data_IF_429478161204
#
_entry.id   IF_429478161204
#
_cell.length_a   1.000
_cell.length_b   1.000
_cell.length_c   1.000
_cell.angle_alpha   90.00
_cell.angle_beta   90.00
_cell.angle_gamma   90.00
#
_symmetry.space_group_name_H-M   'P 1'
#
loop_
_entity.id
_entity.type
_entity.pdbx_description
1 polymer ?
#
# COMPACT_ATOMS: atom_id res chain seq x y z
N UNK A 1 -12.82 -16.69 -3.13
CA UNK A 1 -12.06 -15.84 -2.17
C UNK A 1 -13.55 -15.47 -1.30
N UNK A 2 -12.52 -14.88 0.32
CA UNK A 2 -13.75 -14.01 0.80
C UNK A 2 -14.16 -13.12 -0.01
N UNK A 3 -15.51 -12.44 0.26
CA UNK A 3 -15.17 -10.94 -0.72
C UNK A 3 -15.13 -10.04 0.80
N UNK A 4 -14.02 -9.37 1.20
CA UNK A 4 -13.94 -8.93 2.21
C UNK A 4 -14.68 -7.61 2.45
N UNK A 5 -14.85 -7.08 1.51
CA UNK A 5 -16.00 -5.50 1.49
C UNK A 5 -17.34 -5.64 1.67
N UNK A 6 -17.93 -6.53 1.26
CA UNK A 6 -19.00 -6.76 1.94
C UNK A 6 -19.20 -7.99 3.09
N UNK A 7 -18.86 -9.04 3.11
CA UNK A 7 -18.55 -10.14 3.78
C UNK A 7 -18.34 -9.68 5.28
N UNK A 8 -17.25 -8.88 5.62
CA UNK A 8 -16.56 -8.64 6.52
C UNK A 8 -16.07 -7.12 6.65
N UNK A 9 -17.19 -6.35 7.35
CA UNK A 9 -17.36 -4.86 7.12
C UNK A 9 -16.19 -4.51 8.02
N UNK A 10 -15.71 -4.95 9.10
CA UNK A 10 -14.36 -4.85 10.04
C UNK A 10 -13.29 -4.72 9.50
N UNK A 11 -12.45 -5.79 9.02
CA UNK A 11 -11.75 -6.25 8.05
C UNK A 11 -11.97 -5.13 7.06
N UNK A 12 -12.62 -4.70 6.70
CA UNK A 12 -12.65 -3.52 5.53
C UNK A 12 -11.98 -1.99 6.45
N UNK A 13 -12.57 -1.81 7.12
CA UNK A 13 -12.21 -0.64 8.15
C UNK A 13 -11.10 -0.43 8.38
N UNK A 14 -10.37 -1.98 8.98
CA UNK A 14 -9.18 -1.93 9.33
C UNK A 14 -8.34 -1.70 7.81
N UNK A 15 -8.32 -2.25 6.58
CA UNK A 15 -7.70 -2.02 5.91
C UNK A 15 -7.71 -0.57 5.17
N UNK A 16 -8.54 -0.01 5.18
CA UNK A 16 -8.94 1.40 4.76
C UNK A 16 -8.89 2.42 6.05
N UNK A 17 -7.84 1.70 7.11
CA UNK A 17 -7.32 2.77 8.41
C UNK A 17 -5.88 3.25 8.13
N UNK A 18 -6.03 4.69 7.90
CA UNK A 18 -4.60 5.19 8.00
C UNK A 18 -3.95 5.34 9.55
N UNK A 19 -3.02 4.72 10.06
CA UNK A 19 -2.69 4.14 10.92
C UNK A 19 -1.41 5.56 11.54
N UNK A 20 -0.83 5.96 10.33
CA UNK A 20 -0.10 7.41 10.48
C UNK A 20 -1.63 8.79 11.41
N UNK A 21 -2.65 8.52 11.15
CA UNK A 21 -3.12 10.12 11.73
C UNK A 21 -4.19 9.54 12.69
N UNK A 22 -4.63 7.97 12.56
CA UNK A 22 -5.80 7.59 13.87
C UNK A 22 -4.98 7.89 15.06
N UNK A 23 -6.28 8.37 15.70
CA UNK A 23 -5.69 8.50 17.27
C UNK A 23 -6.93 6.91 17.65
N UNK A 24 -6.84 6.40 18.88
CA UNK A 24 -7.85 5.46 19.55
C UNK A 24 -9.40 6.24 19.20
N UNK A 25 -9.95 7.05 19.73
CA UNK A 25 -10.90 7.93 19.35
C UNK A 25 -11.30 8.24 18.53
N UNK A 26 -10.55 8.69 17.54
CA UNK A 26 -10.84 9.53 16.15
C UNK A 26 -9.67 8.76 14.98
N UNK A 27 -10.30 7.57 14.68
CA UNK A 27 -9.75 6.96 13.62
C UNK A 27 -10.21 7.28 12.29
N UNK A 28 -8.67 7.85 11.63
CA UNK A 28 -8.77 7.81 9.89
C UNK A 28 -8.25 6.80 8.91
N UNK A 29 -9.53 6.91 7.60
CA UNK A 29 -8.91 6.19 6.40
C UNK A 29 -8.22 7.25 5.86
N UNK A 30 -7.11 6.15 5.06
CA UNK A 30 -6.44 6.35 3.86
C UNK A 30 -6.96 7.66 2.94
N UNK A 31 -6.88 8.59 1.90
CA UNK A 31 -7.53 9.15 1.00
C UNK A 31 -6.98 8.52 -0.04
N UNK A 32 -7.84 9.25 -1.18
CA UNK A 32 -7.80 9.07 -2.46
C UNK A 32 -6.64 9.95 -3.12
N UNK A 33 -6.12 10.62 -3.03
CA UNK A 33 -4.76 11.22 -3.39
C UNK A 33 -4.99 11.56 -5.07
N UNK A 34 -5.94 11.49 -5.28
CA UNK A 34 -5.96 11.79 -6.81
C UNK A 34 -7.68 11.94 -7.36
N UNK A 35 -7.43 11.83 -8.08
CA UNK A 35 -8.81 13.23 -8.92
C UNK A 35 -9.92 11.86 -10.03
N UNK A 36 -9.34 10.66 -9.93
CA UNK A 36 -9.94 9.55 -10.87
C UNK A 36 -11.65 9.67 -10.82
N UNK A 37 -12.17 10.23 -9.45
CA UNK A 37 -13.20 9.68 -8.91
C UNK A 37 -14.20 10.70 -8.89
N UNK A 38 -13.68 12.14 -9.16
CA UNK A 38 -14.21 13.51 -8.99
C UNK A 38 -15.22 13.93 -9.58
N UNK A 39 -15.55 13.00 -11.14
CA UNK A 39 -16.78 13.22 -11.89
C UNK A 39 -17.71 12.40 -11.15
N UNK A 40 -17.71 11.74 -10.16
CA UNK A 40 -18.95 10.59 -9.54
C UNK A 40 -19.50 11.97 -8.73
N UNK A 41 -18.40 12.54 -7.67
CA UNK A 41 -18.76 13.28 -7.16
C UNK A 41 -17.72 14.26 -6.30
N UNK A 42 -17.36 15.58 -6.71
CA UNK A 42 -16.67 16.37 -6.31
C UNK A 42 -16.23 16.53 -4.99
N UNK A 43 -16.84 16.02 -4.16
CA UNK A 43 -16.50 16.54 -2.83
C UNK A 43 -16.10 15.04 -1.99
N UNK A 44 -16.90 14.00 -2.20
CA UNK A 44 -17.07 12.70 -1.58
C UNK A 44 -15.32 12.23 -2.22
N UNK A 45 -15.02 12.16 -3.52
CA UNK A 45 -14.05 11.66 -4.01
C UNK A 45 -12.99 12.59 -4.50
N UNK A 46 -12.89 13.63 -3.75
CA UNK A 46 -11.49 14.68 -3.66
C UNK A 46 -10.42 14.35 -3.40
N UNK A 47 -9.06 14.61 -4.02
CA UNK A 47 -7.78 13.86 -3.92
C UNK A 47 -7.87 13.81 -1.47
N UNK A 48 -7.98 14.94 -1.13
CA UNK A 48 -8.05 14.95 0.02
C UNK A 48 -9.25 14.48 0.97
N UNK A 49 -10.10 13.70 0.05
CA UNK A 49 -11.30 13.02 1.08
C UNK A 49 -10.96 11.48 1.48
N UNK A 50 -11.11 11.22 1.99
CA UNK A 50 -11.44 9.93 2.48
C UNK A 50 -12.23 8.55 2.25
N UNK A 51 -11.15 7.69 1.89
CA UNK A 51 -11.87 6.68 1.34
C UNK A 51 -12.98 5.92 2.21
N UNK A 52 -14.13 5.69 2.34
CA UNK A 52 -15.15 5.35 3.07
C UNK A 52 -15.56 4.10 2.19
N UNK A 53 -16.57 2.97 3.34
CA UNK A 53 -16.99 1.69 3.20
C UNK A 53 -18.26 2.53 2.27
N UNK A 54 -19.29 2.90 2.14
CA UNK A 54 -19.65 3.17 0.93
C UNK A 54 -19.55 4.27 -0.13
N UNK A 55 -18.10 4.41 -0.41
CA UNK A 55 -17.90 4.98 -1.62
C UNK A 55 -17.27 4.14 -2.46
N UNK A 56 -16.89 2.67 -1.84
CA UNK A 56 -16.38 1.44 -2.52
C UNK A 56 -17.27 0.37 -2.61
N UNK A 57 -18.43 0.42 -2.44
CA UNK A 57 -19.47 -1.05 -1.91
C UNK A 57 -20.38 -0.98 -2.42
N UNK A 58 -21.51 -1.60 -2.66
CA UNK A 58 -23.03 -1.59 -3.18
C UNK A 58 -22.86 -1.52 -4.69
N UNK A 59 -23.73 -0.34 -5.30
CA UNK A 59 -23.33 0.61 -6.74
C UNK A 59 -22.47 0.78 -6.75
N UNK A 60 -20.75 1.06 -6.18
CA UNK A 60 -19.69 1.23 -6.34
C UNK A 60 -18.83 -0.16 -6.38
N UNK A 61 -18.95 -1.07 -6.22
CA UNK A 61 -18.25 -2.41 -6.02
C UNK A 61 -17.02 -2.57 -6.37
N UNK A 62 -17.29 -2.03 -8.22
CA UNK A 62 -16.60 -2.00 -9.41
C UNK A 62 -15.53 -1.02 -9.40
N UNK A 63 -15.54 0.12 -8.61
CA UNK A 63 -15.13 1.40 -8.46
C UNK A 63 -13.36 1.24 -8.18
N UNK A 64 -12.78 0.16 -7.55
CA UNK A 64 -12.14 -0.17 -7.49
C UNK A 64 -11.35 -1.28 -7.73
N UNK A 65 -10.89 -2.10 -8.82
CA UNK A 65 -10.59 -2.98 -9.35
C UNK A 65 -9.36 -2.61 -9.91
N UNK A 66 -8.29 -4.38 -9.96
CA UNK A 66 -7.09 -4.58 -10.68
C UNK A 66 -6.60 -3.46 -11.71
N UNK A 67 -5.50 -2.87 -12.09
CA UNK A 67 -5.34 -2.50 -13.40
C UNK A 67 -5.38 -2.83 -14.75
N UNK A 68 -5.07 -4.09 -14.57
CA UNK A 68 -5.35 -4.99 -15.16
C UNK A 68 -6.77 -5.13 -16.39
N UNK A 69 -7.39 -5.09 -15.19
CA UNK A 69 -9.06 -4.96 -15.38
C UNK A 69 -9.57 -3.84 -16.21
N UNK A 70 -9.03 -2.76 -15.89
CA UNK A 70 -9.34 -1.55 -16.34
C UNK A 70 -9.46 -1.12 -17.93
N UNK A 71 -9.98 -0.66 -18.61
CA UNK A 71 -10.02 -0.02 -20.42
C UNK A 71 -8.45 0.41 -20.85
N UNK A 72 -7.84 0.08 -22.12
CA UNK A 72 -6.74 0.07 -22.58
C UNK A 72 -6.30 1.68 -22.32
N UNK A 73 -7.71 2.37 -23.07
CA UNK A 73 -7.47 4.09 -22.62
C UNK A 73 -7.41 4.52 -21.67
N UNK A 74 -7.93 4.46 -20.33
CA UNK A 74 -7.68 4.58 -19.00
C UNK A 74 -6.43 4.45 -18.45
N UNK A 75 -5.97 3.16 -19.20
CA UNK A 75 -4.77 2.47 -18.43
C UNK A 75 -3.43 3.43 -19.30
N UNK A 76 -3.44 3.66 -20.47
CA UNK A 76 -2.60 4.66 -21.10
C UNK A 76 -2.34 6.51 -20.64
N UNK A 77 -3.77 6.62 -19.99
CA UNK A 77 -4.00 7.35 -19.59
C UNK A 77 -3.24 7.85 -18.00
N UNK A 78 -3.16 7.23 -17.50
CA UNK A 78 -2.86 7.33 -16.04
C UNK A 78 -1.36 7.01 -16.31
N UNK A 79 -0.82 6.21 -17.09
CA UNK A 79 0.32 5.72 -16.87
C UNK A 79 1.35 6.77 -17.59
N UNK A 80 1.06 8.10 -18.87
CA UNK A 80 1.15 9.21 -19.10
C UNK A 80 1.07 10.56 -18.06
N UNK A 81 0.13 10.89 -17.35
CA UNK A 81 -0.31 11.91 -16.53
C UNK A 81 -0.30 11.47 -14.99
N UNK A 82 0.13 10.13 -14.61
CA UNK A 82 0.68 10.09 -13.03
C UNK A 82 1.83 9.24 -12.93
N UNK A 83 2.42 9.13 -14.19
CA UNK A 83 3.65 7.83 -13.89
C UNK A 83 3.39 6.47 -13.12
N UNK A 84 2.51 6.25 -13.37
CA UNK A 84 1.58 4.74 -12.84
C UNK A 84 2.28 3.55 -13.64
N UNK A 85 3.09 3.34 -13.10
CA UNK A 85 4.13 1.75 -13.96
C UNK A 85 3.87 0.56 -13.83
N UNK A 86 3.77 0.54 -14.94
CA UNK A 86 3.32 -1.36 -14.91
C UNK A 86 4.74 -2.47 -14.82
N UNK A 87 4.88 -2.86 -13.51
CA UNK A 87 5.70 -4.03 -13.44
C UNK A 87 5.46 -5.71 -13.80
N UNK A 88 5.72 -5.74 -15.04
CA UNK A 88 5.62 -7.45 -15.51
C UNK A 88 6.33 -8.51 -14.74
N UNK A 89 5.28 -9.46 -14.34
CA UNK A 89 5.79 -10.46 -12.80
C UNK A 89 7.04 -11.06 -13.55
N UNK A 90 7.20 -11.09 -15.18
CA UNK A 90 8.88 -11.64 -15.24
C UNK A 90 9.68 -10.88 -14.64
N UNK A 91 9.54 -9.31 -14.86
CA UNK A 91 10.81 -8.25 -14.07
C UNK A 91 10.60 -8.68 -12.87
N UNK A 92 9.46 -8.42 -12.18
CA UNK A 92 9.30 -8.83 -10.41
C UNK A 92 9.90 -10.17 -10.28
N UNK A 93 9.75 -11.55 -10.65
CA UNK A 93 10.33 -12.72 -10.49
C UNK A 93 12.20 -12.40 -10.75
N UNK A 94 12.45 -11.92 -11.82
CA UNK A 94 14.22 -11.31 -12.24
C UNK A 94 14.77 -10.35 -11.04
N UNK A 95 14.15 -9.78 -10.41
CA UNK A 95 14.76 -8.86 -9.44
C UNK A 95 14.24 -9.68 -7.91
N UNK A 96 13.32 -10.15 -7.34
CA UNK A 96 13.68 -10.61 -6.51
C UNK A 96 14.05 -11.85 -6.82
N UNK A 97 13.89 -12.82 -7.34
CA UNK A 97 15.24 -13.60 -7.80
C UNK A 97 17.05 -13.13 -6.95
N UNK A 98 17.08 -11.98 -7.84
CA UNK A 98 18.80 -11.31 -7.45
C UNK A 98 18.63 -11.20 -6.03
N UNK A 99 17.94 -10.70 -5.38
CA UNK A 99 17.92 -10.31 -4.05
C UNK A 99 17.67 -11.40 -2.99
N UNK A 100 16.61 -12.37 -3.34
CA UNK A 100 16.76 -13.84 -2.92
C UNK A 100 18.01 -14.84 -2.76
N UNK A 101 19.25 -14.62 -3.97
CA UNK A 101 19.99 -15.16 -4.06
C UNK A 101 21.01 -15.37 -2.93
N UNK A 102 20.92 -13.74 -2.45
CA UNK A 102 21.93 -13.26 -1.04
C UNK A 102 21.58 -14.35 0.52
N UNK A 103 20.42 -14.65 0.22
CA UNK A 103 19.40 -15.15 1.50
C UNK A 103 18.63 -16.22 1.60
N UNK A 104 18.92 -17.13 0.60
CA UNK A 104 18.29 -18.46 0.32
C UNK A 104 18.92 -19.18 1.44
N UNK A 105 20.26 -19.22 2.03
CA UNK A 105 20.75 -20.24 2.55
C UNK A 105 20.70 -20.05 4.00
N UNK A 106 19.40 -18.58 4.53
CA UNK A 106 19.16 -18.25 5.95
C UNK A 106 18.80 -19.42 6.31
N UNK A 107 18.46 -19.76 7.61
CA UNK A 107 17.45 -20.82 8.52
C UNK A 107 16.07 -19.77 8.67
N UNK A 108 15.19 -20.38 8.40
CA UNK A 108 13.48 -20.50 8.14
C UNK A 108 13.48 -18.74 9.14
N UNK A 109 13.72 -19.09 10.21
CA UNK A 109 13.02 -17.72 11.00
C UNK A 109 14.09 -16.08 10.68
N UNK A 110 15.54 -16.34 10.35
CA UNK A 110 16.09 -15.26 10.09
C UNK A 110 15.67 -14.69 8.62
N UNK A 111 15.71 -15.66 7.57
CA UNK A 111 14.56 -15.57 6.32
C UNK A 111 13.59 -14.80 6.50
N UNK A 112 12.28 -15.09 7.57
CA UNK A 112 10.93 -14.47 7.35
C UNK A 112 11.37 -13.40 7.93
N UNK A 113 11.76 -13.02 9.32
CA UNK A 113 11.69 -12.03 9.87
C UNK A 113 12.46 -10.90 8.82
N UNK A 114 13.71 -10.73 8.22
CA UNK A 114 14.03 -9.99 7.24
C UNK A 114 12.83 -8.79 6.52
N UNK A 115 13.48 -7.73 7.09
CA UNK A 115 12.46 -6.75 6.79
C UNK A 115 12.83 -6.09 5.54
N UNK A 116 11.71 -6.01 4.66
CA UNK A 116 11.65 -5.76 2.84
C UNK A 116 10.21 -4.32 3.22
N UNK A 117 11.03 -3.85 2.17
CA UNK A 117 10.06 -2.63 1.63
C UNK A 117 9.94 -2.44 0.32
N UNK A 118 8.70 -2.70 -0.61
CA UNK A 118 8.39 -1.93 -1.66
C UNK A 118 8.09 -0.59 -1.62
N UNK A 119 8.91 -0.15 -1.94
CA UNK A 119 8.70 1.59 -2.34
C UNK A 119 7.42 2.02 -3.95
N UNK A 120 6.84 3.03 -3.53
CA UNK A 120 5.49 3.41 -4.35
C UNK A 120 5.32 1.96 -5.07
N UNK A 121 4.62 1.06 -3.99
CA UNK A 121 4.12 -0.57 -3.85
C UNK A 121 2.57 -0.51 -4.96
N UNK A 122 2.12 0.46 -5.75
CA UNK A 122 0.94 0.16 -6.26
C UNK A 122 -0.06 -0.55 -5.76
N UNK A 123 0.07 -1.79 -6.19
CA UNK A 123 -1.21 -3.30 -6.18
C UNK A 123 -0.01 -4.40 -5.33
N UNK A 124 0.76 -3.69 -4.88
CA UNK A 124 2.37 -4.76 -4.04
C UNK A 124 2.76 -5.94 -4.94
N UNK A 125 2.83 -5.67 -6.40
CA UNK A 125 3.23 -6.68 -7.37
C UNK A 125 4.67 -7.54 -7.00
N UNK A 126 5.54 -6.57 -6.14
CA UNK A 126 6.88 -7.15 -5.31
C UNK A 126 6.61 -7.80 -4.35
N UNK A 127 5.65 -7.44 -3.05
CA UNK A 127 5.31 -8.46 -2.05
C UNK A 127 4.30 -9.59 -2.33
N UNK A 128 2.91 -10.04 -3.17
CA UNK A 128 2.37 -10.72 -3.40
C UNK A 128 1.73 -10.64 -5.20
N UNK A 129 2.54 -11.66 -6.16
CA UNK A 129 2.30 -11.78 -7.49
C UNK A 129 0.93 -12.85 -7.73
N UNK A 130 -0.64 -11.92 -7.16
CA UNK A 130 -1.56 -12.78 -7.15
C UNK A 130 -2.41 -13.11 -8.84
N UNK A 131 -1.87 -11.65 -9.39
CA UNK A 131 -2.25 -12.23 -10.95
C UNK A 131 -1.10 -11.13 -12.04
N UNK A 132 -0.92 -11.77 -13.34
CA UNK A 132 -0.61 -10.99 -14.14
C UNK A 132 -0.88 -9.63 -14.20
N UNK A 133 0.10 -8.73 -14.26
CA UNK A 133 -0.18 -7.34 -13.88
C UNK A 133 -0.71 -6.66 -15.67
N UNK A 134 -0.45 -7.52 -16.82
CA UNK A 134 -1.01 -6.98 -17.91
C UNK A 134 -2.07 -7.41 -18.73
N UNK A 135 -2.73 -8.64 -18.25
CA UNK A 135 -2.91 -9.84 -18.75
C UNK A 135 -4.28 -10.26 -17.76
N UNK A 136 -4.07 -9.54 -16.23
CA UNK A 136 -4.95 -9.86 -15.32
C UNK A 136 -5.18 -11.28 -14.85
N UNK A 137 -4.47 -11.97 -15.67
CA UNK A 137 -4.43 -13.73 -15.55
C UNK A 137 -4.16 -13.95 -13.95
N UNK A 138 -5.12 -14.81 -13.13
CA UNK A 138 -4.52 -14.96 -12.09
C UNK A 138 -3.03 -16.42 -12.26
N UNK A 139 -2.45 -16.02 -11.31
CA UNK A 139 -0.97 -16.60 -11.16
C UNK A 139 -1.39 -17.83 -9.85
N UNK A 140 -1.43 -18.88 -10.25
CA UNK A 140 -1.42 -19.76 -9.63
C UNK A 140 0.24 -19.79 -8.10
N UNK A 141 -0.52 -20.66 -6.96
CA UNK A 141 0.59 -20.12 -5.49
C UNK A 141 2.24 -20.18 -6.04
N UNK A 142 2.16 -21.74 -6.80
CA UNK A 142 3.55 -22.34 -6.94
C UNK A 142 4.38 -21.44 -8.21
N UNK A 143 3.82 -21.10 -8.69
CA UNK A 143 4.07 -20.13 -9.53
C UNK A 143 4.35 -18.51 -9.27
N UNK A 144 3.65 -18.03 -7.53
CA UNK A 144 3.74 -16.78 -7.68
C UNK A 144 5.75 -16.69 -6.89
N UNK A 145 5.58 -15.44 -7.13
CA UNK A 145 7.27 -14.55 -6.80
C UNK A 145 7.50 -13.48 -6.44
N UNK A 146 6.27 -12.91 -5.35
CA UNK A 146 6.68 -11.72 -4.32
C UNK A 146 7.12 -12.52 -3.21
N UNK A 147 7.89 -11.25 -2.36
CA UNK A 147 8.86 -11.49 -1.34
C UNK A 147 8.49 -11.93 0.04
N UNK A 148 6.77 -11.91 -0.29
CA UNK A 148 5.25 -12.28 0.81
C UNK A 148 5.04 -13.53 0.58
N UNK A 149 5.21 -13.74 -1.04
CA UNK A 149 4.72 -15.21 -1.57
C UNK A 149 6.04 -16.12 -1.08
N UNK A 150 7.16 -15.76 -0.62
CA UNK A 150 8.77 -16.59 -1.06
C UNK A 150 8.59 -17.00 0.33
N UNK A 151 8.22 -15.98 1.25
CA UNK A 151 8.25 -16.22 2.83
C UNK A 151 7.04 -17.39 3.48
N UNK A 152 6.12 -17.12 2.53
CA UNK A 152 4.84 -17.99 2.92
C UNK A 152 4.94 -19.59 2.36
N UNK A 153 5.10 -19.75 1.25
CA UNK A 153 5.87 -20.85 0.32
C UNK A 153 6.86 -21.75 1.04
N UNK A 154 7.81 -20.74 1.53
CA UNK A 154 8.78 -21.60 2.61
C UNK A 154 8.42 -21.77 3.84
N UNK A 155 7.87 -21.38 4.18
CA UNK A 155 7.29 -21.45 5.95
C UNK A 155 6.07 -22.55 5.32
N UNK A 156 5.34 -22.92 4.30
CA UNK A 156 4.75 -23.93 4.08
C UNK A 156 5.31 -25.74 3.73
N UNK A 157 6.11 -25.02 3.51
CA UNK A 157 7.33 -26.40 3.07
C UNK A 157 7.65 -26.71 4.53
N UNK A 158 8.17 -25.91 5.02
CA UNK A 158 9.50 -26.39 6.39
C UNK A 158 8.25 -26.98 7.53
N UNK A 159 7.11 -26.02 7.90
CA UNK A 159 6.66 -26.11 9.13
C UNK A 159 5.63 -26.73 8.70
N UNK A 160 5.19 -28.10 9.94
CA UNK A 160 4.04 -29.07 9.80
C UNK A 160 3.33 -28.68 11.18
N UNK A 161 3.54 -28.14 12.14
CA UNK A 161 2.56 -27.75 13.18
C UNK A 161 1.92 -26.12 12.73
N UNK A 162 0.22 -25.97 13.17
CA UNK A 162 -0.42 -25.06 12.80
C UNK A 162 0.04 -23.75 13.45
N UNK A 163 0.42 -23.92 14.79
CA UNK A 163 0.33 -22.81 15.85
C UNK A 163 2.54 -22.16 15.04
N UNK A 164 2.94 -22.58 15.26
CA UNK A 164 4.37 -22.35 14.66
C UNK A 164 4.03 -21.94 13.31
N UNK A 165 3.14 -21.98 12.47
CA UNK A 165 3.29 -21.79 11.02
C UNK A 165 2.43 -20.39 11.13
N UNK A 166 1.34 -20.27 12.34
CA UNK A 166 0.53 -18.71 12.46
C UNK A 166 1.73 -18.04 12.88
N UNK A 167 2.97 -18.38 13.56
CA UNK A 167 3.36 -17.22 14.66
C UNK A 167 4.69 -17.04 13.27
N UNK A 168 5.43 -17.88 12.52
CA UNK A 168 6.05 -17.56 11.06
C UNK A 168 5.50 -16.38 10.54
N UNK A 169 4.12 -16.56 9.87
CA UNK A 169 3.33 -16.50 8.78
C UNK A 169 2.90 -14.92 9.72
N UNK A 170 2.83 -14.91 10.96
CA UNK A 170 2.47 -13.50 11.62
C UNK A 170 3.80 -12.43 11.41
N UNK A 171 5.06 -13.22 11.65
CA UNK A 171 6.43 -12.23 11.83
C UNK A 171 6.64 -12.00 10.49
N UNK A 172 6.36 -13.29 9.28
CA UNK A 172 6.54 -12.96 7.75
C UNK A 172 5.98 -11.28 7.49
N UNK A 173 4.56 -11.23 7.72
CA UNK A 173 3.66 -10.07 7.89
C UNK A 173 3.96 -8.67 8.24
N UNK A 174 4.84 -8.87 9.73
CA UNK A 174 5.66 -7.83 10.03
C UNK A 174 6.81 -7.51 9.79
N UNK A 175 7.35 -8.30 9.26
CA UNK A 175 8.80 -7.34 8.28
C UNK A 175 8.46 -7.67 6.79
N UNK A 176 7.09 -7.32 6.68
CA UNK A 176 7.20 -6.92 4.80
C UNK A 176 6.23 -5.41 4.82
N UNK A 177 6.98 -4.92 4.20
CA UNK A 177 6.46 -3.27 4.35
C UNK A 177 6.36 -2.55 3.32
N UNK A 178 5.09 -1.58 2.85
CA UNK A 178 5.57 -0.84 1.72
C UNK A 178 4.44 0.32 1.09
N UNK A 179 5.26 1.36 0.66
CA UNK A 179 4.45 2.56 0.68
C UNK A 179 3.44 2.77 -1.03
N UNK A 180 2.61 3.95 -0.66
CA UNK A 180 1.85 4.47 -1.31
C UNK A 180 1.23 5.56 -1.57
N UNK A 181 1.08 6.04 -2.71
CA UNK A 181 0.51 7.27 -2.74
C UNK A 181 -1.00 7.80 -2.51
N UNK A 182 -1.20 6.65 -3.76
CA UNK A 182 -2.48 6.76 -4.19
C UNK A 182 -3.87 5.65 -3.23
N UNK A 183 -4.62 6.03 -2.89
CA UNK A 183 -5.17 5.36 -1.45
C UNK A 183 -5.89 4.10 -2.33
N UNK A 184 -6.62 4.04 -3.47
CA UNK A 184 -7.34 2.87 -3.98
C UNK A 184 -5.89 1.92 -4.76
N UNK A 185 -5.09 2.02 -5.06
CA UNK A 185 -3.88 0.90 -5.41
C UNK A 185 -3.49 0.60 -3.89
N UNK A 186 -3.03 1.47 -3.19
CA UNK A 186 -2.97 0.99 -1.55
C UNK A 186 -3.62 0.32 -0.85
N UNK A 187 -5.25 0.67 -0.89
CA UNK A 187 -6.03 -0.54 -0.73
C UNK A 187 -6.24 -1.98 -2.02
N UNK A 188 -5.90 -2.11 -2.95
CA UNK A 188 -5.75 -3.09 -3.44
C UNK A 188 -4.40 -3.79 -3.01
N UNK A 189 -3.15 -3.19 -2.73
CA UNK A 189 -2.38 -3.87 -2.17
C UNK A 189 -2.68 -5.04 -1.19
N UNK A 190 -3.15 -3.72 0.00
CA UNK A 190 -3.40 -4.11 1.44
C UNK A 190 -4.58 -5.60 0.77
N UNK A 191 -5.50 -5.53 0.06
CA UNK A 191 -6.28 -6.56 0.03
C UNK A 191 -5.78 -7.95 -0.56
N UNK A 192 -4.66 -7.75 -1.39
CA UNK A 192 -3.74 -8.87 -2.05
C UNK A 192 -2.36 -9.69 -1.39
N UNK A 193 -2.30 -8.68 0.04
CA UNK A 193 -1.73 -9.48 0.65
C UNK A 193 -2.26 -10.30 2.09
N UNK A 194 -3.79 -9.63 2.13
CA UNK A 194 -4.83 -10.43 2.92
C UNK A 194 -5.32 -12.06 2.01
N UNK A 195 -5.00 -11.50 0.85
CA UNK A 195 -5.63 -13.05 0.60
C UNK A 195 -4.64 -13.76 -0.26
N UNK A 196 -3.44 -13.38 -0.26
CA UNK A 196 -2.55 -14.21 0.00
C UNK A 196 -2.20 -14.91 1.13
N UNK A 197 -2.66 -14.24 2.38
CA UNK A 197 -2.16 -15.25 3.72
C UNK A 197 -3.51 -16.36 3.58
N UNK A 198 -4.59 -15.76 3.06
CA UNK A 198 -5.68 -17.11 2.83
C UNK A 198 -5.29 -17.83 1.51
N UNK A 199 -4.83 -17.76 0.74
CA UNK A 199 -4.47 -18.69 -0.27
C UNK A 199 -3.22 -19.58 0.69
N UNK A 200 -2.12 -19.18 1.28
CA UNK A 200 -1.24 -19.91 1.32
C UNK A 200 -1.98 -20.87 2.95
N UNK A 201 -2.55 -20.33 3.51
CA UNK A 201 -3.22 -20.38 4.66
C UNK A 201 -4.12 -21.81 3.75
N UNK A 202 -5.29 -21.72 3.45
CA UNK A 202 -5.99 -22.66 2.59
C UNK A 202 -5.04 -24.24 1.92
N UNK A 203 -3.95 -23.44 1.08
CA UNK A 203 -3.36 -24.92 0.63
C UNK A 203 -2.64 -25.87 1.56
N UNK A 204 -2.35 -25.38 2.92
CA UNK A 204 -1.29 -25.79 3.90
C UNK A 204 -2.80 -26.76 4.99
N UNK A 205 -3.84 -26.14 5.10
CA UNK A 205 -4.46 -26.85 5.91
C UNK A 205 -6.14 -27.07 5.50
N UNK A 206 -6.29 -26.75 4.12
CA UNK A 206 -7.36 -27.28 3.99
C UNK A 206 -9.07 -26.62 4.16
N UNK A 207 -8.42 -25.61 5.09
CA UNK A 207 -9.29 -24.74 5.55
C UNK A 207 -9.43 -23.54 5.89
N UNK A 208 -10.21 -22.81 5.82
CA UNK A 208 -10.32 -21.00 5.80
C UNK A 208 -9.39 -20.72 6.91
N UNK A 209 -8.64 -19.40 7.47
CA UNK A 209 -8.58 -18.88 8.51
C UNK A 209 -9.29 -18.51 9.54
N UNK A 210 -9.58 -18.48 10.87
CA UNK A 210 -10.70 -17.61 11.43
C UNK A 210 -10.24 -16.26 11.88
N UNK A 211 -11.85 -15.48 11.36
CA UNK A 211 -11.79 -14.42 11.85
C UNK A 211 -10.83 -13.37 12.56
N UNK A 212 -10.60 -13.75 13.70
CA UNK A 212 -9.42 -13.58 14.19
C UNK A 212 -8.42 -13.50 14.17
N UNK A 213 -7.84 -14.52 12.88
CA UNK A 213 -6.68 -14.84 12.50
C UNK A 213 -6.57 -13.54 11.69
N UNK A 214 -7.62 -13.51 10.98
CA UNK A 214 -7.76 -12.44 10.02
C UNK A 214 -7.59 -11.03 10.05
N UNK A 215 -8.21 -10.82 11.41
CA UNK A 215 -8.30 -9.40 12.27
C UNK A 215 -6.78 -8.83 12.24
N UNK A 216 -6.05 -10.01 12.69
CA UNK A 216 -4.28 -9.87 13.27
C UNK A 216 -3.56 -9.66 12.09
N UNK A 217 -4.17 -10.25 11.08
CA UNK A 217 -2.99 -10.06 9.71
C UNK A 217 -3.39 -8.88 9.41
N UNK A 218 -4.66 -8.49 8.69
CA UNK A 218 -4.97 -7.34 8.49
C UNK A 218 -4.87 -5.90 9.11
N UNK A 219 -4.76 -6.00 10.47
CA UNK A 219 -3.85 -5.27 11.56
C UNK A 219 -2.06 -4.96 11.16
N UNK A 220 -1.93 -6.02 10.95
CA UNK A 220 -0.36 -5.74 10.51
C UNK A 220 -0.23 -5.05 9.16
N UNK A 221 -0.88 -5.76 8.32
CA UNK A 221 -1.07 -4.95 6.81
C UNK A 221 -0.90 -3.34 7.32
N UNK A 222 -2.29 -3.13 7.84
CA UNK A 222 -2.30 -1.96 7.77
C UNK A 222 -1.78 -0.67 8.28
N UNK A 223 -0.68 -1.39 8.98
CA UNK A 223 0.24 -0.66 9.81
C UNK A 223 1.36 -0.85 8.55
N UNK A 224 1.97 -1.84 7.89
CA UNK A 224 3.04 -2.12 6.92
C UNK A 224 2.51 -1.53 5.67
N UNK A 225 1.61 -1.91 5.36
CA UNK A 225 1.18 -0.78 4.06
C UNK A 225 0.71 0.71 4.11
N UNK A 226 1.33 1.71 4.42
CA UNK A 226 0.93 2.85 4.70
C UNK A 226 0.86 4.43 3.70
N UNK A 227 0.20 5.07 4.05
CA UNK A 227 -0.04 5.78 2.48
C UNK A 227 1.24 7.03 2.80
N UNK A 228 2.07 7.19 1.84
CA UNK A 228 3.21 8.29 1.74
C UNK A 228 3.41 9.30 0.55
N UNK A 229 3.83 10.14 0.59
CA UNK A 229 4.90 10.48 -0.41
C UNK A 229 6.13 10.21 -0.68
N UNK A 230 6.55 9.60 -1.24
CA UNK A 230 7.35 9.02 -1.45
C UNK A 230 9.04 9.70 -1.65
N UNK A 231 8.50 11.56 -1.73
CA UNK A 231 9.85 12.51 -2.18
C UNK A 231 9.85 13.20 -0.70
N UNK A 232 8.73 13.07 0.08
CA UNK A 232 9.18 14.24 1.24
C UNK A 232 8.88 13.15 2.58
N UNK A 233 8.20 11.73 2.42
CA UNK A 233 7.91 10.97 3.67
C UNK A 233 7.15 11.49 4.21
N UNK A 234 6.07 12.11 3.70
CA UNK A 234 4.92 13.17 4.62
C UNK A 234 3.27 12.70 3.37
N UNK A 235 2.49 12.49 4.93
CA UNK A 235 1.53 12.11 4.21
C UNK A 235 0.92 12.64 2.97
N UNK A 236 0.61 12.27 1.87
CA UNK A 236 0.14 13.02 1.09
C UNK A 236 -0.21 13.98 0.92
N UNK A 237 -0.58 15.10 0.44
CA UNK A 237 -1.53 16.67 0.17
C UNK A 237 -1.26 17.10 1.91
N UNK A 238 -0.70 16.64 2.95
CA UNK A 238 -0.64 17.63 3.99
C UNK A 238 0.06 18.63 4.30
N UNK A 239 1.49 18.64 3.25
CA UNK A 239 2.38 20.35 3.23
C UNK A 239 1.22 21.00 2.50
N UNK A 240 0.76 22.58 3.07
CA UNK A 240 0.08 23.39 2.38
C UNK A 240 1.50 24.57 1.74
N UNK A 241 0.89 25.48 0.39
CA UNK A 241 1.65 25.96 0.02
C UNK A 241 0.84 26.93 -0.41
N UNK A 242 0.93 27.98 0.22
CA UNK A 242 0.66 29.50 0.05
C UNK A 242 1.20 30.63 -1.03
N UNK A 243 0.59 31.06 -1.84
CA UNK A 243 1.28 32.00 -2.74
C UNK A 243 0.90 33.44 -1.90
N UNK A 244 2.07 33.59 -1.16
CA UNK A 244 2.44 35.28 -0.66
C UNK A 244 1.52 36.46 -1.41
N UNK A 245 0.82 36.72 -1.25
CA UNK A 245 -0.14 38.43 -1.54
C UNK A 245 1.12 39.23 -1.64
N UNK A 246 1.27 40.09 -2.54
CA UNK A 246 2.26 40.97 -2.29
C UNK A 246 1.78 41.85 -2.78
N UNK A 247 1.33 43.12 -1.59
CA UNK A 247 0.60 43.77 -1.92
C UNK A 247 1.16 45.01 -2.88
N UNK A 248 2.51 45.29 -3.05
CA UNK A 248 3.49 46.19 -3.87
C UNK A 248 3.06 45.54 -5.35
N UNK A 249 2.55 44.57 -5.98
CA UNK A 249 2.37 44.12 -7.19
C UNK A 249 0.92 44.69 -7.67
N UNK A 250 0.42 45.41 -6.72
CA UNK A 250 -0.47 46.07 -7.79
C UNK A 250 -0.72 47.38 -8.23
N UNK A 251 -0.30 48.04 -8.15
CA UNK A 251 0.73 49.48 -8.45
C UNK A 251 1.74 49.60 -9.37
N UNK A 252 2.31 48.32 -9.91
CA UNK A 252 3.51 48.15 -10.62
C UNK A 252 2.76 48.26 -12.37
N UNK A 253 2.57 49.42 -13.21
CA UNK A 253 2.55 49.42 -14.58
C UNK A 253 3.79 49.56 -14.88
N UNK A 254 4.90 48.87 -15.11
CA UNK A 254 5.66 48.69 -15.15
C UNK A 254 6.45 47.28 -16.08
N UNK A 255 6.62 47.74 -17.63
CA UNK A 255 7.09 46.48 -17.98
C UNK A 255 8.23 46.35 -18.21
N UNK A 256 8.92 45.20 -17.09
CA UNK A 256 10.18 44.63 -16.80
C UNK A 256 9.99 42.89 -16.87
N UNK A 257 10.00 42.33 -18.35
CA UNK A 257 10.48 40.62 -18.38
C UNK A 257 11.56 39.72 -17.36
N UNK A 258 11.22 40.51 -16.65
CA UNK A 258 12.51 39.63 -15.64
C UNK A 258 11.45 38.66 -14.60
N UNK A 259 11.31 37.38 -15.26
CA UNK A 259 10.55 36.33 -14.58
C UNK A 259 10.25 36.66 -12.89
N UNK A 260 9.36 36.96 -12.46
CA UNK A 260 8.95 37.11 -11.07
C UNK A 260 8.94 35.86 -10.17
N UNK A 261 9.89 35.94 -9.36
CA UNK A 261 10.00 35.00 -8.75
C UNK A 261 8.96 35.28 -7.59
N UNK A 262 7.92 34.63 -7.78
CA UNK A 262 6.66 34.18 -6.70
C UNK A 262 7.09 33.37 -5.45
N UNK A 263 6.73 34.13 -4.51
CA UNK A 263 7.00 34.05 -3.03
C UNK A 263 5.81 32.94 -2.42
N UNK A 264 6.81 31.75 -1.93
CA UNK A 264 5.37 31.32 -1.10
C UNK A 264 5.46 30.74 0.08
N UNK A 265 4.79 30.77 1.15
CA UNK A 265 4.81 30.20 2.53
C UNK A 265 4.22 28.87 2.49
N UNK A 266 4.93 27.77 3.15
CA UNK A 266 5.17 26.29 2.98
C UNK A 266 4.93 25.81 4.35
N UNK A 267 4.32 25.06 4.59
CA UNK A 267 3.66 24.73 5.75
C UNK A 267 4.53 23.17 5.51
N UNK A 268 5.14 22.89 6.47
CA UNK A 268 5.40 21.37 6.40
C UNK A 268 4.44 20.06 6.10
N UNK A 269 4.25 19.48 5.08
CA UNK A 269 3.92 17.85 5.82
C UNK A 269 3.87 17.51 7.23
N UNK A 270 3.03 16.96 7.50
CA UNK A 270 2.80 15.69 8.73
C UNK A 270 3.25 14.74 8.11
N UNK A 271 4.21 13.87 9.23
CA UNK A 271 5.48 13.16 8.76
C UNK A 271 4.61 11.63 8.49
N UNK A 272 4.81 10.91 7.46
CA UNK A 272 4.54 9.32 7.29
C UNK A 272 5.19 8.64 8.97
N UNK A 273 4.21 7.61 9.36
CA UNK A 273 4.88 7.07 10.22
C UNK A 273 4.74 5.48 10.36
N UNK A 274 5.13 4.68 10.55
CA UNK A 274 5.81 3.08 10.70
C UNK A 274 5.68 2.60 11.67
N UNK A 275 5.16 1.12 11.82
CA UNK A 275 4.74 0.41 13.85
C UNK A 275 6.30 -0.32 13.52
N UNK A 276 7.33 0.20 14.07
CA UNK A 276 8.70 -0.64 14.87
C UNK A 276 7.49 -1.91 16.01
N UNK A 277 7.72 -2.83 15.30
CA UNK A 277 7.14 -4.16 16.11
C UNK A 277 8.21 -4.83 17.45
N UNK A 278 9.24 -4.06 17.40
CA UNK A 278 9.87 -4.62 18.43
C UNK A 278 9.94 -3.58 19.45
N UNK A 279 9.42 -2.35 19.59
CA UNK A 279 9.10 -1.35 20.41
C UNK A 279 7.69 -1.20 20.46
N UNK A 280 6.67 -1.44 19.76
CA UNK A 280 5.26 -1.06 19.45
C UNK A 280 4.84 -0.27 19.22
N UNK A 281 5.51 1.09 18.88
CA UNK A 281 5.49 2.36 18.66
C UNK A 281 5.68 3.25 17.27
N UNK A 282 4.74 3.40 17.22
CA UNK A 282 4.50 4.58 15.86
C UNK A 282 5.80 5.32 15.61
N UNK A 283 6.67 5.33 14.81
CA UNK A 283 8.51 5.97 14.66
C UNK A 283 7.92 6.73 13.11
N UNK A 284 8.81 7.99 13.15
CA UNK A 284 8.50 8.59 11.87
C UNK A 284 9.70 7.74 11.22
N UNK A 285 8.65 7.78 9.52
CA UNK A 285 9.63 6.82 8.39
C UNK A 285 11.24 7.37 8.33
N UNK A 286 11.59 8.24 8.23
CA UNK A 286 12.61 9.28 8.25
C UNK A 286 13.66 9.00 9.47
N UNK A 287 13.09 8.36 10.63
CA UNK A 287 13.78 8.04 11.57
C UNK A 287 14.03 6.76 11.84
N UNK A 288 13.90 5.69 10.86
CA UNK A 288 14.47 4.16 10.51
C UNK A 288 15.77 4.20 9.99
N UNK A 289 16.31 3.87 11.03
CA UNK A 289 17.87 3.63 10.52
C UNK A 289 17.54 3.12 9.36
N UNK A 290 19.04 3.25 8.30
CA UNK A 290 19.20 3.09 6.97
C UNK A 290 19.44 1.69 6.66
N UNK A 291 19.49 0.43 7.37
CA UNK A 291 18.93 -0.59 7.47
C UNK A 291 17.52 -1.05 7.10
N UNK A 292 16.50 0.14 7.05
CA UNK A 292 15.18 -0.05 7.18
C UNK A 292 14.96 0.67 5.57
N UNK A 293 15.65 1.55 5.66
CA UNK A 293 14.72 2.67 4.26
C UNK A 293 15.60 1.80 2.84
#
# INVERSE_FOLDING_TARGET
MPDFRTKMPDILNLLLRDQTRSLPDAPHNIIWANDNYTHIDPIAYAPTAQITPNLITGTHSTLIVPRALKTADLQKERTKTRAEVFTPTWIVRKQNNAVNAAYCRDDLKTYVCRKWLEITCGEAPYMATRYDMESGDTIPLHRRCGFVDRKLARINKKVADKGEWQILATLAYKASYGFEWNGDSLLLARENLLYTFCDYYQAKWQTAPTELVLHDIATIISFNLFQMDGLTGTIPLSQKRIKKENPQQLFSFADNDEGEKEEYEITPGEPAKIMDWDTLEMVAFHQLPEAVQ
#
